data_IF_496385992824
#
_entry.id   IF_496385992824
#
_cell.length_a   1.000
_cell.length_b   1.000
_cell.length_c   1.000
_cell.angle_alpha   90.00
_cell.angle_beta   90.00
_cell.angle_gamma   90.00
#
_symmetry.space_group_name_H-M   'P 1'
#
loop_
_entity.id
_entity.type
_entity.pdbx_description
1 polymer ?
#
# COMPACT_ATOMS: atom_id res chain seq x y z
N UNK A 1 -18.24 -2.67 0.45
CA UNK A 1 -19.57 -1.91 1.12
C UNK A 1 -20.21 -2.89 2.86
N UNK A 2 -20.06 -4.18 2.41
CA UNK A 2 -20.66 -5.40 3.38
C UNK A 2 -19.92 -5.08 3.94
N UNK A 3 -18.21 -5.11 4.34
CA UNK A 3 -17.64 -5.01 5.17
C UNK A 3 -17.43 -3.73 5.85
N UNK A 4 -17.40 -2.97 5.64
CA UNK A 4 -17.54 -1.26 6.22
C UNK A 4 -18.86 -1.71 6.98
N UNK A 5 -20.25 -1.95 6.17
CA UNK A 5 -21.10 -1.84 7.36
C UNK A 5 -20.67 -2.77 8.58
N UNK A 6 -20.08 -3.86 8.43
CA UNK A 6 -19.86 -5.12 9.36
C UNK A 6 -18.83 -4.19 10.57
N UNK A 7 -18.22 -3.45 10.28
CA UNK A 7 -16.79 -2.69 11.21
C UNK A 7 -17.87 -1.88 11.72
N UNK A 8 -18.67 -0.78 11.58
CA UNK A 8 -20.14 -0.17 12.10
C UNK A 8 -20.56 -0.53 12.68
N UNK A 9 -21.68 -2.29 12.97
CA UNK A 9 -22.43 -2.71 13.12
C UNK A 9 -21.66 -3.16 14.50
N UNK A 10 -20.63 -3.98 14.45
CA UNK A 10 -19.80 -4.36 15.06
C UNK A 10 -19.29 -3.47 16.32
N UNK A 11 -18.70 -2.78 15.92
CA UNK A 11 -18.36 -1.30 16.90
C UNK A 11 -19.78 -0.89 17.37
N UNK A 12 -20.56 -0.81 16.74
CA UNK A 12 -21.71 -0.13 17.73
C UNK A 12 -22.61 -1.36 19.03
N UNK A 13 -22.57 -3.17 18.34
CA UNK A 13 -22.70 -3.75 19.60
C UNK A 13 -21.80 -3.72 20.35
N UNK A 14 -20.39 -3.50 20.40
CA UNK A 14 -19.77 -3.55 21.02
C UNK A 14 -19.84 -2.55 22.25
N UNK A 15 -20.00 -1.27 21.78
CA UNK A 15 -20.57 -0.19 22.81
C UNK A 15 -21.18 -0.11 23.49
N UNK A 16 -22.34 -0.84 22.56
CA UNK A 16 -23.96 -0.83 23.55
C UNK A 16 -24.17 -2.29 24.27
N UNK A 17 -23.37 -3.11 24.40
CA UNK A 17 -23.09 -4.42 25.24
C UNK A 17 -23.94 -5.49 24.39
N UNK A 18 -24.57 -4.89 23.03
CA UNK A 18 -26.00 -5.87 22.06
C UNK A 18 -24.79 -7.04 22.50
N UNK A 19 -25.42 -8.64 23.01
CA UNK A 19 -25.11 -9.81 22.39
C UNK A 19 -23.76 -9.67 23.47
N UNK A 20 -23.96 -8.80 24.09
CA UNK A 20 -22.31 -9.09 25.29
C UNK A 20 -21.17 -9.01 24.76
N UNK A 21 -21.23 -8.56 23.18
CA UNK A 21 -20.32 -8.06 22.45
C UNK A 21 -18.90 -7.71 23.00
N UNK A 22 -19.03 -6.89 23.82
CA UNK A 22 -18.07 -5.83 24.89
C UNK A 22 -16.91 -7.53 25.74
N UNK A 23 -17.55 -8.30 25.90
CA UNK A 23 -17.16 -9.68 26.42
C UNK A 23 -16.85 -10.53 25.97
N UNK A 24 -17.01 -11.11 24.28
CA UNK A 24 -16.59 -12.10 23.69
C UNK A 24 -15.64 -11.62 22.38
N UNK A 25 -16.26 -10.21 22.02
CA UNK A 25 -15.23 -9.88 20.87
C UNK A 25 -13.54 -9.37 20.57
N UNK A 26 -13.32 -8.39 21.93
CA UNK A 26 -11.92 -7.51 22.58
C UNK A 26 -11.17 -9.37 22.93
N UNK A 27 -9.79 -8.71 22.47
CA UNK A 27 -8.53 -9.68 22.43
C UNK A 27 -7.91 -9.70 23.79
N UNK A 28 -7.58 -10.45 24.57
CA UNK A 28 -6.23 -10.45 25.48
C UNK A 28 -5.56 -11.69 25.57
N UNK A 29 -4.63 -11.51 26.02
CA UNK A 29 -3.39 -12.68 25.79
C UNK A 29 -3.77 -13.78 26.40
N UNK A 30 -4.77 -13.36 27.76
CA UNK A 30 -5.23 -14.66 28.66
C UNK A 30 -6.28 -15.36 28.16
N UNK A 31 -7.29 -14.67 27.54
CA UNK A 31 -8.41 -14.82 26.64
C UNK A 31 -7.85 -16.08 25.37
N UNK A 32 -7.24 -15.62 24.54
CA UNK A 32 -6.56 -16.40 23.30
C UNK A 32 -5.99 -17.33 23.99
N UNK A 33 -5.01 -17.09 24.22
CA UNK A 33 -3.91 -18.34 24.51
C UNK A 33 -3.83 -19.15 25.69
N UNK A 34 -4.51 -18.31 27.07
CA UNK A 34 -4.71 -19.27 28.54
C UNK A 34 -6.24 -20.11 28.24
N UNK A 35 -7.36 -19.38 27.79
CA UNK A 35 -8.27 -20.21 27.54
C UNK A 35 -9.24 -20.43 26.09
N UNK A 36 -7.86 -20.20 25.50
CA UNK A 36 -8.39 -21.04 24.39
C UNK A 36 -9.54 -20.33 23.21
N UNK A 37 -9.77 -19.03 23.31
CA UNK A 37 -10.99 -18.45 22.33
C UNK A 37 -10.14 -17.34 21.34
N UNK A 38 -9.50 -18.84 20.35
CA UNK A 38 -8.94 -17.99 19.57
C UNK A 38 -9.81 -17.27 18.37
N UNK A 39 -11.17 -17.45 18.15
CA UNK A 39 -12.24 -16.85 17.51
C UNK A 39 -11.72 -15.07 17.80
N UNK A 40 -11.24 -14.54 18.53
CA UNK A 40 -10.87 -13.24 19.26
C UNK A 40 -10.06 -12.68 18.36
N UNK A 41 -9.08 -13.37 17.88
CA UNK A 41 -7.90 -12.93 17.18
C UNK A 41 -8.35 -12.56 15.56
N UNK A 42 -9.63 -12.69 15.06
CA UNK A 42 -10.58 -12.13 14.34
C UNK A 42 -11.79 -11.34 14.57
N UNK A 43 -12.58 -11.45 15.59
CA UNK A 43 -13.85 -10.60 15.99
C UNK A 43 -13.14 -9.34 16.75
N UNK A 44 -12.08 -9.14 16.76
CA UNK A 44 -11.40 -8.13 17.60
C UNK A 44 -11.01 -7.16 16.60
N UNK A 45 -11.03 -7.78 15.27
CA UNK A 45 -10.42 -6.08 14.19
C UNK A 45 -12.07 -5.87 13.69
N UNK A 46 -12.77 -6.14 14.06
CA UNK A 46 -13.94 -5.47 13.84
C UNK A 46 -14.59 -4.44 14.86
N UNK A 47 -13.97 -4.05 15.66
CA UNK A 47 -15.02 -3.31 17.24
C UNK A 47 -13.44 -2.68 17.25
N UNK A 48 -14.19 -1.30 17.71
CA UNK A 48 -12.92 0.16 18.07
C UNK A 48 -13.27 0.43 19.27
N UNK A 49 -12.60 0.86 20.02
CA UNK A 49 -12.56 2.21 21.00
C UNK A 49 -13.40 3.48 20.83
N UNK A 50 -13.78 3.94 19.75
CA UNK A 50 -14.19 4.80 19.45
C UNK A 50 -14.40 5.41 18.40
N UNK A 51 -15.40 6.86 18.10
CA UNK A 51 -15.87 6.89 16.65
C UNK A 51 -14.62 7.56 15.82
N UNK A 52 -13.32 7.99 16.10
CA UNK A 52 -12.48 8.21 15.53
C UNK A 52 -11.38 7.61 15.00
N UNK A 53 -11.31 6.68 15.70
CA UNK A 53 -10.81 5.33 14.92
C UNK A 53 -11.39 4.56 14.18
N UNK A 54 -12.76 4.24 14.49
CA UNK A 54 -13.64 3.57 13.50
C UNK A 54 -13.37 4.29 11.87
N UNK A 55 -13.85 5.38 12.13
CA UNK A 55 -13.73 6.40 10.66
C UNK A 55 -12.81 6.78 10.19
N UNK A 56 -11.46 6.47 11.20
CA UNK A 56 -9.88 6.12 10.02
C UNK A 56 -9.74 5.48 9.65
N UNK A 57 -10.01 4.02 10.91
CA UNK A 57 -9.91 2.76 9.79
C UNK A 57 -10.59 2.32 8.35
N UNK A 58 -12.30 2.87 8.92
CA UNK A 58 -13.30 2.58 7.46
C UNK A 58 -13.06 3.47 6.51
N UNK A 59 -12.14 4.13 6.98
CA UNK A 59 -12.02 4.94 5.54
C UNK A 59 -10.67 4.32 4.47
N UNK A 60 -9.33 4.13 5.38
CA UNK A 60 -8.28 3.49 4.82
C UNK A 60 -8.61 1.70 4.27
N UNK A 61 -9.32 1.29 4.83
CA UNK A 61 -9.60 -0.56 4.76
C UNK A 61 -11.00 -0.08 3.50
N UNK A 62 -11.94 0.86 3.19
CA UNK A 62 -12.52 1.07 2.39
C UNK A 62 -11.78 1.51 0.83
N UNK A 63 -10.81 2.64 1.18
CA UNK A 63 -10.06 2.77 0.10
C UNK A 63 -8.85 1.55 -0.84
N UNK A 64 -7.87 1.17 0.40
CA UNK A 64 -7.15 0.10 0.05
C UNK A 64 -8.15 -1.41 -1.01
N UNK A 65 -9.07 -1.53 0.48
CA UNK A 65 -9.82 -2.71 0.13
C UNK A 65 -10.50 -2.39 -1.06
N UNK A 66 -10.98 -1.52 -1.68
CA UNK A 66 -11.12 -0.98 -3.06
C UNK A 66 -10.59 -1.44 -4.15
N UNK A 67 -9.29 -1.10 -4.01
CA UNK A 67 -8.25 -1.06 -4.87
C UNK A 67 -7.80 -2.82 -5.25
N UNK A 68 -7.79 -3.34 -4.05
CA UNK A 68 -7.16 -4.58 -3.93
C UNK A 68 -8.05 -5.64 -4.57
N UNK A 69 -9.12 -5.25 -4.47
CA UNK A 69 -10.38 -6.08 -5.06
C UNK A 69 -10.59 -5.72 -6.16
N UNK A 70 -10.36 -4.53 -6.69
CA UNK A 70 -10.52 -4.10 -8.27
C UNK A 70 -9.42 -4.51 -8.90
N UNK A 71 -8.55 -4.47 -8.56
CA UNK A 71 -7.32 -5.13 -9.51
C UNK A 71 -7.34 -6.79 -9.50
N UNK A 72 -7.38 -7.54 -8.49
CA UNK A 72 -7.12 -8.14 -7.34
C UNK A 72 -7.79 -9.70 -7.27
N UNK A 73 -9.29 -9.44 -6.86
CA UNK A 73 -10.23 -9.60 -7.00
C UNK A 73 -10.45 -10.59 -5.23
N UNK A 74 -11.65 -11.17 -5.19
CA UNK A 74 -12.23 -11.55 -3.84
C UNK A 74 -11.63 -11.99 -3.30
N UNK A 75 -10.52 -12.85 -3.71
CA UNK A 75 -9.32 -13.81 -2.79
C UNK A 75 -8.56 -13.01 -2.32
N UNK A 76 -7.68 -11.93 -3.14
CA UNK A 76 -7.17 -10.83 -2.28
C UNK A 76 -7.67 -10.19 -1.19
N UNK A 77 -8.97 -9.36 -1.61
CA UNK A 77 -9.66 -8.70 0.01
C UNK A 77 -11.21 -9.13 -0.71
N UNK A 78 -12.20 -9.56 0.30
CA UNK A 78 -11.50 -9.57 1.69
C UNK A 78 -11.06 -10.85 1.83
N UNK A 79 -10.63 -12.15 1.32
CA UNK A 79 -10.45 -13.22 2.23
C UNK A 79 -9.02 -13.48 2.72
N UNK A 80 -7.81 -12.90 1.89
CA UNK A 80 -6.66 -12.69 2.73
C UNK A 80 -6.37 -11.80 3.62
N UNK A 81 -7.03 -10.87 2.98
CA UNK A 81 -6.97 -9.36 4.36
C UNK A 81 -6.98 -10.51 5.87
N UNK A 82 -8.31 -10.74 6.15
CA UNK A 82 -9.06 -11.39 7.04
C UNK A 82 -8.19 -12.50 7.85
N UNK A 83 -7.52 -13.56 6.55
CA UNK A 83 -6.78 -14.37 7.57
C UNK A 83 -4.97 -13.71 8.22
N UNK A 84 -5.05 -12.66 7.20
CA UNK A 84 -3.51 -12.08 7.89
C UNK A 84 -4.03 -10.75 9.05
N UNK A 85 -4.91 -10.77 9.23
CA UNK A 85 -5.72 -9.78 10.27
C UNK A 85 -5.57 -10.46 11.83
N UNK A 86 -6.07 -11.84 11.34
CA UNK A 86 -5.81 -12.49 12.45
C UNK A 86 -4.60 -13.19 12.98
N UNK A 87 -3.53 -13.47 11.26
CA UNK A 87 -2.02 -13.84 11.86
C UNK A 87 -1.41 -12.61 12.53
N UNK A 88 -1.97 -11.37 11.87
CA UNK A 88 -0.88 -9.93 12.87
C UNK A 88 -1.61 -9.78 14.04
N UNK A 89 -2.80 -10.47 14.74
CA UNK A 89 -3.09 -10.04 15.93
C UNK A 89 -2.73 -11.39 16.93
N UNK A 90 -2.35 -12.56 16.22
CA UNK A 90 -1.47 -13.46 17.26
C UNK A 90 -0.07 -13.52 17.15
N UNK A 91 0.21 -12.82 16.14
CA UNK A 91 2.13 -12.85 16.05
C UNK A 91 2.10 -11.69 17.16
N UNK A 92 1.17 -10.94 17.54
CA UNK A 92 1.65 -9.69 18.39
C UNK A 92 1.16 -9.27 19.88
N UNK A 93 -0.09 -10.15 20.07
CA UNK A 93 -0.89 -10.37 21.20
C UNK A 93 -0.16 -10.63 22.62
N UNK A 94 0.72 -11.92 22.07
CA UNK A 94 1.63 -12.37 23.44
C UNK A 94 2.67 -11.57 23.72
N UNK A 95 2.95 -10.37 22.71
CA UNK A 95 3.89 -9.49 23.45
C UNK A 95 3.38 -8.27 24.25
N UNK A 96 2.25 -8.24 24.50
CA UNK A 96 1.60 -7.33 24.92
C UNK A 96 1.37 -7.75 27.05
N UNK A 97 1.44 -6.99 27.82
CA UNK A 97 1.04 -6.85 29.58
C UNK A 97 -0.62 -7.85 29.41
N UNK A 98 -0.46 -8.39 30.14
CA UNK A 98 -1.79 -9.63 30.35
C UNK A 98 -2.82 -8.30 30.66
N UNK A 99 -2.77 -7.41 31.05
CA UNK A 99 -3.92 -6.64 30.88
C UNK A 99 -4.06 -5.53 30.00
N UNK A 100 -3.53 -5.70 28.80
CA UNK A 100 -3.55 -5.22 27.73
C UNK A 100 -4.61 -5.47 26.67
N UNK A 101 -5.91 -4.94 26.49
CA UNK A 101 -6.87 -5.51 25.06
C UNK A 101 -6.17 -4.67 23.56
N UNK A 102 -6.15 -5.94 22.84
CA UNK A 102 -5.82 -5.57 21.50
C UNK A 102 -7.37 -5.16 20.84
N UNK A 103 -7.66 -4.74 20.10
CA UNK A 103 -8.98 -4.42 19.33
C UNK A 103 -9.04 -2.99 18.11
N UNK A 104 -9.67 -3.46 17.33
CA UNK A 104 -9.35 -2.58 15.86
C UNK A 104 -8.90 -3.13 14.81
N UNK A 105 -9.66 -2.39 13.47
CA UNK A 105 -9.03 -2.98 12.19
C UNK A 105 -7.95 -2.69 11.78
N UNK A 106 -7.11 -1.85 12.47
CA UNK A 106 -5.62 -1.54 11.90
C UNK A 106 -4.44 -2.45 11.60
N UNK A 107 -4.79 -3.83 11.91
CA UNK A 107 -3.77 -4.72 11.71
C UNK A 107 -3.64 -5.19 10.52
N UNK A 108 -5.06 -4.89 9.57
CA UNK A 108 -5.79 -5.13 8.40
C UNK A 108 -5.41 -4.38 7.63
N UNK A 109 -5.76 -2.77 8.09
CA UNK A 109 -5.38 -2.05 7.15
C UNK A 109 -3.68 -1.56 6.68
N UNK A 110 -3.13 -2.07 8.04
CA UNK A 110 -1.44 -1.71 7.47
C UNK A 110 -1.34 -2.92 6.98
N UNK A 111 -1.90 -3.79 7.16
CA UNK A 111 -1.18 -5.29 5.37
C UNK A 111 -2.50 -5.04 4.13
N UNK A 112 -3.58 -4.39 3.86
CA UNK A 112 -3.43 -3.79 2.94
C UNK A 112 -2.65 -2.53 2.14
N UNK A 113 -2.22 -1.85 3.01
CA UNK A 113 -1.46 -0.52 2.92
C UNK A 113 -0.27 -1.63 2.52
N UNK A 114 0.70 -2.73 2.83
CA UNK A 114 1.72 -2.96 2.39
C UNK A 114 1.61 -3.80 1.30
N UNK A 115 0.59 -4.54 1.23
CA UNK A 115 -0.07 -5.23 -0.28
C UNK A 115 0.20 -4.24 -1.12
N UNK A 116 -0.77 -3.42 -1.23
CA UNK A 116 -1.31 -2.06 -2.05
C UNK A 116 0.52 -1.54 -2.66
N UNK A 117 1.44 -1.18 -1.60
CA UNK A 117 2.29 -0.61 -1.93
C UNK A 117 3.06 -1.25 -2.54
N UNK A 118 3.66 -2.50 -2.22
CA UNK A 118 4.42 -3.67 -2.72
C UNK A 118 3.71 -3.59 -4.25
N UNK A 119 3.05 -3.94 -4.44
CA UNK A 119 1.81 -4.31 -5.49
C UNK A 119 1.98 -2.99 -6.68
N UNK A 120 1.67 -1.99 -6.26
CA UNK A 120 1.99 -0.64 -6.62
C UNK A 120 3.44 -0.61 -7.20
N UNK A 121 4.35 -0.93 -5.93
CA UNK A 121 5.71 -1.23 -6.23
C UNK A 121 6.53 -1.94 -7.51
N UNK A 122 6.32 -3.12 -7.94
CA UNK A 122 6.20 -4.32 -8.82
C UNK A 122 5.79 -3.97 -10.01
N UNK A 123 4.55 -3.78 -10.09
CA UNK A 123 3.55 -3.34 -11.86
C UNK A 123 4.00 -2.69 -11.92
N UNK A 124 4.06 -1.11 -11.72
CA UNK A 124 4.01 -0.29 -12.26
C UNK A 124 5.33 0.48 -13.22
N UNK A 125 5.94 -0.67 -13.94
CA UNK A 125 6.64 -0.32 -14.71
C UNK A 125 7.63 0.53 -15.86
N UNK A 126 6.63 1.04 -15.99
CA UNK A 126 6.80 2.38 -16.91
C UNK A 126 7.52 3.54 -16.54
N UNK A 127 7.33 3.18 -15.22
CA UNK A 127 8.07 4.27 -14.40
C UNK A 127 9.33 3.67 -13.66
N UNK A 128 10.45 4.82 -13.75
CA UNK A 128 11.82 4.48 -13.39
C UNK A 128 11.72 4.14 -11.57
N UNK A 129 12.97 2.75 -11.12
CA UNK A 129 12.74 2.71 -9.89
C UNK A 129 12.69 3.74 -8.72
N UNK A 130 13.25 4.79 -9.38
CA UNK A 130 13.19 6.26 -8.12
C UNK A 130 12.07 6.89 -8.37
N UNK A 131 11.32 6.97 -8.80
CA UNK A 131 9.99 7.17 -9.43
C UNK A 131 8.92 6.07 -8.59
N UNK A 132 9.00 5.28 -8.79
CA UNK A 132 8.11 4.32 -7.76
C UNK A 132 8.37 4.12 -6.03
N UNK A 133 9.41 4.04 -5.88
CA UNK A 133 10.39 4.11 -4.56
C UNK A 133 9.56 5.76 -4.01
N UNK A 134 9.84 6.81 -4.21
CA UNK A 134 9.31 8.02 -4.46
C UNK A 134 7.82 8.15 -3.60
N UNK A 135 7.03 7.64 -4.47
CA UNK A 135 5.85 7.89 -4.98
C UNK A 135 5.15 6.95 -4.23
N UNK A 136 5.57 5.42 -3.99
CA UNK A 136 5.45 4.38 -2.44
C UNK A 136 5.62 5.13 -1.46
N UNK A 137 6.77 5.48 -1.20
CA UNK A 137 7.15 6.06 -0.02
C UNK A 137 6.16 7.45 0.59
N UNK A 138 6.15 8.17 -0.57
CA UNK A 138 5.25 9.41 -0.57
C UNK A 138 3.62 9.05 0.30
N UNK A 139 3.48 8.39 -1.20
CA UNK A 139 1.70 7.36 -0.44
C UNK A 139 1.64 6.51 1.24
N UNK A 140 2.95 6.52 1.71
CA UNK A 140 3.40 5.07 2.66
C UNK A 140 3.15 6.60 3.95
N UNK A 141 3.62 7.95 3.94
CA UNK A 141 4.07 8.55 4.91
C UNK A 141 2.32 9.44 4.40
N UNK A 142 1.51 9.69 3.43
CA UNK A 142 0.56 10.52 3.62
C UNK A 142 -0.67 9.31 4.25
N UNK A 143 -0.33 7.96 4.09
CA UNK A 143 -1.68 6.95 4.49
C UNK A 143 -1.15 6.75 6.03
N UNK A 144 -0.06 6.42 6.57
CA UNK A 144 0.62 6.11 7.85
C UNK A 144 1.16 7.30 8.20
N UNK A 145 1.29 8.39 8.35
CA UNK A 145 1.51 9.24 9.31
C UNK A 145 0.87 9.30 10.33
N UNK A 146 2.02 9.18 11.83
CA UNK A 146 1.49 9.37 13.06
C UNK A 146 0.90 10.81 13.35
N UNK A 147 -0.17 11.23 12.25
CA UNK A 147 -0.86 12.14 13.42
C UNK A 147 -1.55 11.54 14.48
N UNK A 148 -1.85 10.20 14.81
CA UNK A 148 -2.41 9.61 16.03
C UNK A 148 -1.21 8.79 16.61
N UNK A 149 -0.13 8.64 16.19
CA UNK A 149 0.75 7.30 16.86
C UNK A 149 1.72 7.70 18.27
N UNK A 150 0.99 8.70 18.75
CA UNK A 150 1.69 9.50 20.08
C UNK A 150 0.74 8.56 20.93
N UNK A 151 -0.90 8.66 20.45
CA UNK A 151 -2.00 8.06 21.33
C UNK A 151 -2.00 7.07 22.13
N UNK A 152 -2.11 6.83 23.54
CA UNK A 152 -1.69 5.74 24.13
C UNK A 152 -2.19 3.92 23.77
N UNK A 153 -3.41 4.39 23.01
CA UNK A 153 -4.83 3.87 22.44
C UNK A 153 -4.31 3.07 21.24
N UNK A 154 -3.06 3.50 20.88
CA UNK A 154 -2.85 2.98 19.22
C UNK A 154 -1.11 1.84 19.69
N UNK A 155 -1.56 0.98 18.81
CA UNK A 155 -0.96 -0.45 18.81
C UNK A 155 0.23 -0.48 17.51
N UNK A 156 1.04 0.21 17.71
CA UNK A 156 2.46 0.11 17.26
C UNK A 156 2.69 -0.79 16.34
N UNK A 157 2.76 -2.11 17.27
CA UNK A 157 3.37 -3.09 17.26
C UNK A 157 2.40 -3.95 16.16
N UNK A 158 0.92 -3.96 16.22
CA UNK A 158 0.18 -4.64 15.35
C UNK A 158 0.19 -3.45 13.93
N UNK A 159 0.31 -2.61 14.20
CA UNK A 159 0.77 -2.18 12.62
C UNK A 159 1.69 -2.19 11.78
N UNK A 160 3.19 -2.34 12.78
CA UNK A 160 4.26 -2.71 12.08
C UNK A 160 4.20 -3.95 11.57
N UNK A 161 3.74 -4.93 12.56
CA UNK A 161 3.57 -6.43 11.95
C UNK A 161 2.66 -6.28 10.64
N UNK A 162 1.56 -5.75 10.93
CA UNK A 162 0.26 -6.01 9.66
C UNK A 162 1.10 -5.39 8.50
N UNK A 163 1.71 -4.38 8.46
CA UNK A 163 2.64 -4.08 7.58
C UNK A 163 3.51 -4.84 6.76
N UNK A 164 4.50 -5.36 7.53
CA UNK A 164 5.71 -5.85 7.11
C UNK A 164 4.87 -7.42 6.53
N UNK A 165 4.18 -7.90 7.26
CA UNK A 165 3.20 -9.06 6.62
C UNK A 165 2.91 -8.68 5.51
N UNK A 166 2.13 -7.89 5.20
CA UNK A 166 1.47 -7.28 3.74
C UNK A 166 2.72 -7.03 2.79
N UNK A 167 3.90 -6.39 3.33
CA UNK A 167 4.50 -6.16 2.04
C UNK A 167 5.16 -7.67 1.78
N UNK A 168 5.61 -8.50 2.73
CA UNK A 168 5.96 -9.66 2.34
C UNK A 168 4.66 -11.03 1.17
N UNK A 169 3.43 -10.64 1.65
CA UNK A 169 2.71 -11.06 1.28
C UNK A 169 2.23 -10.65 -0.60
N UNK A 170 2.74 -9.24 -0.40
CA UNK A 170 2.67 -8.51 -1.93
C UNK A 170 3.82 -9.12 -2.72
N UNK A 171 5.28 -9.09 -2.45
CA UNK A 171 6.27 -9.85 -3.08
C UNK A 171 5.84 -10.96 -3.62
N UNK A 172 5.27 -12.23 -2.37
CA UNK A 172 4.95 -13.58 -2.75
C UNK A 172 4.18 -13.63 -3.73
N UNK A 173 3.43 -13.05 -3.85
CA UNK A 173 1.45 -13.01 -4.87
C UNK A 173 2.14 -12.45 -5.88
N UNK A 174 2.78 -11.21 -6.16
CA UNK A 174 3.94 -11.02 -7.65
C UNK A 174 4.71 -11.99 -7.95
N UNK A 175 5.36 -12.82 -7.07
CA UNK A 175 6.22 -14.19 -7.83
C UNK A 175 5.33 -15.01 -8.19
N UNK A 176 4.26 -15.47 -7.85
CA UNK A 176 3.33 -16.30 -7.76
C UNK A 176 2.75 -16.04 -9.59
N UNK A 177 2.22 -15.01 -9.78
CA UNK A 177 1.52 -14.36 -10.59
C UNK A 177 2.00 -13.71 -11.84
N UNK A 178 3.90 -13.69 -11.60
CA UNK A 178 4.88 -13.28 -12.12
C UNK A 178 4.55 -12.94 -13.79
N UNK A 179 4.24 -14.32 -14.50
CA UNK A 179 3.75 -14.58 -15.59
C UNK A 179 2.99 -13.78 -16.32
N UNK A 180 1.08 -13.76 -15.67
CA UNK A 180 0.50 -13.26 -15.79
C UNK A 180 0.71 -12.05 -15.90
N UNK A 181 1.48 -11.54 -14.97
CA UNK A 181 1.39 -9.73 -14.74
C UNK A 181 2.15 -9.08 -16.28
N UNK A 182 3.74 -10.29 -16.38
CA UNK A 182 4.18 -9.63 -17.64
C UNK A 182 3.51 -9.55 -19.16
N UNK A 183 2.36 -10.85 -19.02
CA UNK A 183 1.66 -11.19 -20.59
C UNK A 183 1.10 -9.92 -20.48
N UNK A 184 0.71 -9.42 -19.87
CA UNK A 184 -0.52 -8.46 -19.90
C UNK A 184 0.61 -6.42 -19.73
N UNK A 185 1.51 -7.09 -19.98
CA UNK A 185 2.63 -5.91 -20.53
C UNK A 185 2.41 -5.29 -21.74
N UNK A 186 1.63 -4.08 -22.35
CA UNK A 186 1.73 -3.88 -23.61
C UNK A 186 2.90 -2.85 -23.44
N UNK A 187 3.44 -2.96 -24.72
CA UNK A 187 4.92 -1.87 -24.90
C UNK A 187 4.50 -1.12 -26.14
N UNK A 188 4.65 0.01 -26.24
CA UNK A 188 4.36 0.97 -27.52
C UNK A 188 6.03 1.63 -27.69
N UNK A 189 6.39 1.08 -28.62
CA UNK A 189 7.53 1.78 -29.51
C UNK A 189 7.11 3.26 -29.84
N UNK A 190 7.13 3.87 -29.62
CA UNK A 190 7.20 5.47 -30.06
C UNK A 190 8.03 5.65 -30.69
N UNK A 191 7.64 5.93 -32.10
CA UNK A 191 8.82 6.23 -32.80
C UNK A 191 8.33 7.67 -32.98
N UNK A 192 9.45 8.55 -32.16
CA UNK A 192 9.90 9.98 -32.55
C UNK A 192 10.23 10.38 -34.09
N UNK A 193 9.07 10.36 -34.71
CA UNK A 193 9.32 11.09 -36.42
C UNK A 193 9.97 11.86 -35.95
N UNK A 194 11.52 11.96 -36.19
CA UNK A 194 12.59 12.42 -36.61
C UNK A 194 12.13 13.90 -37.78
N UNK A 195 11.50 14.97 -37.35
CA UNK A 195 10.89 16.37 -37.79
C UNK A 195 12.00 17.25 -38.35
N UNK A 196 13.78 16.82 -37.47
CA UNK A 196 14.68 17.22 -37.63
C UNK A 196 15.49 17.43 -39.16
N UNK A 197 15.10 15.74 -40.13
CA UNK A 197 15.46 15.51 -40.88
C UNK A 197 14.83 16.16 -42.08
N UNK A 198 13.90 16.90 -42.53
CA UNK A 198 13.53 17.42 -43.54
C UNK A 198 14.18 18.82 -43.26
N UNK A 199 14.08 19.77 -41.90
CA UNK A 199 14.64 20.79 -41.82
C UNK A 199 15.56 21.25 -42.33
N UNK A 200 16.57 19.64 -42.04
CA UNK A 200 18.30 20.31 -42.78
C UNK A 200 18.04 20.17 -44.50
N UNK A 201 17.19 19.18 -44.55
CA UNK A 201 17.04 19.19 -46.11
C UNK A 201 16.72 20.18 -46.96
N UNK A 202 15.92 21.13 -46.04
CA UNK A 202 15.70 22.18 -47.11
C UNK A 202 16.88 23.65 -46.76
N UNK A 203 17.55 23.41 -46.10
CA UNK A 203 18.54 24.09 -46.12
C UNK A 203 19.38 24.38 -47.63
N UNK A 204 19.08 25.96 -48.52
CA UNK A 204 19.77 25.99 -49.90
C UNK A 204 20.94 25.79 -49.07
N UNK A 205 21.98 25.07 -50.08
CA UNK A 205 23.31 24.79 -50.21
C UNK A 205 24.39 25.96 -49.85
N UNK A 206 24.06 27.27 -50.60
CA UNK A 206 24.53 28.50 -49.85
C UNK A 206 25.04 28.36 -48.03
N UNK A 207 24.29 28.22 -47.65
CA UNK A 207 23.74 28.44 -45.86
C UNK A 207 24.47 27.23 -45.19
N UNK A 208 24.90 25.70 -46.02
CA UNK A 208 25.31 24.76 -45.45
C UNK A 208 26.78 25.03 -44.55
N UNK A 209 27.67 26.23 -44.86
CA UNK A 209 28.91 25.96 -44.52
C UNK A 209 28.88 26.90 -42.96
N UNK A 210 27.62 27.55 -42.89
CA UNK A 210 27.13 28.29 -41.53
C UNK A 210 26.86 27.46 -40.58
N UNK A 211 26.22 26.45 -40.77
CA UNK A 211 25.62 25.53 -39.66
C UNK A 211 26.55 24.39 -38.88
N UNK A 212 27.68 24.36 -39.93
CA UNK A 212 28.67 22.50 -39.84
C UNK A 212 29.74 23.47 -38.44
N UNK A 213 29.80 24.41 -38.02
CA UNK A 213 30.77 25.08 -36.60
C UNK A 213 30.34 25.82 -36.18
N UNK A 214 30.05 24.60 -34.63
CA UNK A 214 29.22 25.18 -33.02
C UNK A 214 30.60 26.09 -32.61
N UNK A 215 31.71 26.22 -32.91
CA UNK A 215 32.37 26.45 -32.08
C UNK A 215 33.96 27.23 -32.75
N UNK A 216 33.18 28.47 -32.99
CA UNK A 216 33.28 29.60 -33.52
C UNK A 216 35.22 29.63 -33.10
N UNK A 217 36.35 29.29 -33.77
CA UNK A 217 38.03 29.38 -33.67
C UNK A 217 38.41 29.11 -35.06
N UNK A 218 38.29 30.55 -35.18
CA UNK A 218 39.26 31.61 -36.41
C UNK A 218 41.01 30.75 -36.34
N UNK A 219 40.85 30.10 -36.53
CA UNK A 219 42.45 29.83 -36.69
C UNK A 219 43.33 31.01 -37.60
N UNK A 220 43.57 32.02 -37.21
CA UNK A 220 44.64 33.07 -37.74
C UNK A 220 46.05 32.05 -37.57
N UNK A 221 46.70 31.52 -39.17
CA UNK A 221 47.47 31.52 -39.52
C UNK A 221 48.24 33.09 -39.81
N UNK A 222 49.74 33.55 -38.83
CA UNK A 222 50.35 34.07 -39.97
C UNK A 222 51.88 33.52 -39.66
N UNK A 223 52.15 33.91 -41.36
CA UNK A 223 53.40 33.83 -42.20
C UNK A 223 53.38 35.24 -43.26
N UNK A 224 54.51 35.71 -42.71
CA UNK A 224 55.32 37.05 -43.36
C UNK A 224 54.66 37.87 -43.68
#
# INVERSE_FOLDING_TARGET
MAAILLLVVASFMNWSGILHADQWMPATEEAVFGRGELWRLWTTSWIHSDMGHLLSNSFLFFVLGYFLNGYFGWWVFPVTALVFGGLTNAAVLGTYPPDVTLLGASGIVYWLGGAWLTLYFLLNRQKSLFQRALRSLGVALVLFMPAEAFQPQISYRTHAAGFALGLLWGVLYFLWRKKEFRAAEVTEEILEDDENVESVAAIPDSLREFVSDPSGRRSQARSE
#
